data_IF_921197761828
#
_entry.id   IF_921197761828
#
_cell.length_a   1.000
_cell.length_b   1.000
_cell.length_c   1.000
_cell.angle_alpha   90.00
_cell.angle_beta   90.00
_cell.angle_gamma   90.00
#
_symmetry.space_group_name_H-M   'P 1'
#
loop_
_entity.id
_entity.type
_entity.pdbx_description
1 polymer ?
#
# COMPACT_ATOMS: atom_id res chain seq x y z
N UNK A 1 0.06 18.23 0.49
CA UNK A 1 -0.87 16.92 0.86
C UNK A 1 -0.99 16.95 2.43
N UNK A 2 -2.61 16.49 2.52
CA UNK A 2 -3.08 16.70 3.70
C UNK A 2 -2.97 15.14 4.51
N UNK A 3 -2.23 14.95 5.13
CA UNK A 3 -1.75 13.69 6.23
C UNK A 3 -2.78 13.03 6.51
N UNK A 4 -3.13 11.48 6.24
CA UNK A 4 -4.06 10.94 6.82
C UNK A 4 -4.00 10.99 8.29
N UNK A 5 -5.31 11.19 8.42
CA UNK A 5 -5.51 11.75 9.77
C UNK A 5 -6.21 10.29 10.70
N UNK A 6 -5.82 9.61 10.23
CA UNK A 6 -5.85 7.89 10.97
C UNK A 6 -5.04 7.17 11.09
N UNK A 7 -4.29 6.71 12.33
CA UNK A 7 -3.06 6.27 12.36
C UNK A 7 -3.03 4.92 11.40
N UNK A 8 -3.58 3.96 11.41
CA UNK A 8 -3.93 2.69 10.52
C UNK A 8 -4.30 3.29 9.25
N UNK A 9 -4.59 4.13 8.45
CA UNK A 9 -4.32 4.51 6.77
C UNK A 9 -3.23 5.21 6.89
N UNK A 10 -2.22 6.02 7.94
CA UNK A 10 -0.70 6.04 8.10
C UNK A 10 -0.07 5.16 7.66
N UNK A 11 -0.08 4.34 8.42
CA UNK A 11 0.69 2.51 8.60
C UNK A 11 0.38 2.21 7.16
N UNK A 12 -0.93 1.56 6.81
CA UNK A 12 -1.00 1.14 5.83
C UNK A 12 -0.27 2.10 4.39
N UNK A 13 -0.50 3.06 4.49
CA UNK A 13 0.11 4.00 3.37
C UNK A 13 1.54 3.64 2.98
N UNK A 14 2.60 3.88 4.35
CA UNK A 14 3.78 3.92 4.73
C UNK A 14 4.25 2.26 4.47
N UNK A 15 3.50 1.39 5.01
CA UNK A 15 3.84 -0.03 4.64
C UNK A 15 3.61 -0.50 3.24
N UNK A 16 2.55 -0.17 2.47
CA UNK A 16 2.51 -0.18 1.52
C UNK A 16 3.45 0.41 0.27
N UNK A 17 4.44 1.52 0.66
CA UNK A 17 4.97 2.27 0.33
C UNK A 17 6.62 1.65 0.19
N UNK A 18 6.68 1.60 1.75
CA UNK A 18 8.14 0.31 1.43
C UNK A 18 7.90 -0.73 0.69
N UNK A 19 7.03 -1.75 0.95
CA UNK A 19 6.70 -2.56 0.54
C UNK A 19 6.85 -2.92 -1.08
N UNK A 20 6.41 -1.34 -1.72
CA UNK A 20 6.75 -1.33 -3.29
C UNK A 20 7.93 -1.25 -3.66
N UNK A 21 8.53 -0.23 -2.58
CA UNK A 21 10.19 0.31 -2.71
C UNK A 21 11.32 -1.03 -2.62
N UNK A 22 10.72 -1.70 -1.95
CA UNK A 22 11.49 -3.17 -1.77
C UNK A 22 11.79 -3.83 -3.10
N UNK A 23 10.26 -4.04 -3.42
CA UNK A 23 9.92 -4.96 -4.72
C UNK A 23 10.62 -4.08 -6.05
N UNK A 24 10.71 -2.86 -6.34
CA UNK A 24 11.29 -2.65 -7.12
C UNK A 24 12.85 -2.95 -7.17
N UNK A 25 13.99 -3.00 -5.89
CA UNK A 25 14.92 -3.07 -5.56
C UNK A 25 14.96 -4.45 -5.61
N UNK A 26 14.33 -5.30 -5.20
CA UNK A 26 14.58 -6.91 -5.85
C UNK A 26 14.35 -7.26 -7.22
N UNK A 27 13.29 -6.66 -7.82
CA UNK A 27 13.76 -6.85 -9.26
C UNK A 27 14.97 -6.39 -10.06
N UNK A 28 15.19 -5.01 -9.41
CA UNK A 28 16.16 -5.13 -10.18
C UNK A 28 17.69 -5.39 -10.04
N UNK A 29 17.58 -5.44 -8.63
CA UNK A 29 19.06 -6.82 -8.31
C UNK A 29 18.62 -7.80 -9.30
N UNK A 30 17.07 -8.49 -9.54
CA UNK A 30 17.46 -9.57 -9.86
C UNK A 30 17.69 -9.81 -11.74
N UNK A 31 17.10 -8.42 -12.16
CA UNK A 31 17.17 -8.30 -13.76
C UNK A 31 19.19 -8.04 -13.79
N UNK A 32 19.80 -7.26 -13.04
CA UNK A 32 21.43 -7.00 -13.10
C UNK A 32 22.01 -8.32 -13.01
N UNK A 33 21.49 -9.66 -12.44
CA UNK A 33 22.10 -10.63 -12.08
C UNK A 33 21.70 -11.41 -13.13
N UNK A 34 21.15 -11.01 -14.28
CA UNK A 34 20.34 -11.62 -15.34
C UNK A 34 19.50 -13.09 -14.95
N UNK A 35 18.97 -12.79 -13.68
CA UNK A 35 17.86 -13.89 -13.15
C UNK A 35 16.51 -13.38 -13.57
N UNK A 36 15.74 -14.12 -14.42
CA UNK A 36 13.90 -14.72 -14.49
C UNK A 36 13.31 -14.04 -13.32
N UNK A 37 12.13 -13.38 -12.75
CA UNK A 37 11.75 -13.62 -11.65
C UNK A 37 10.07 -14.59 -12.06
N UNK A 38 10.12 -15.72 -10.86
CA UNK A 38 9.08 -16.57 -11.38
C UNK A 38 7.77 -16.03 -11.37
N UNK A 39 6.97 -16.48 -12.22
CA UNK A 39 5.76 -16.71 -12.23
C UNK A 39 4.68 -15.56 -11.33
N UNK A 40 5.03 -16.48 -10.32
CA UNK A 40 3.94 -16.47 -9.13
C UNK A 40 4.53 -14.76 -8.45
N UNK A 41 5.53 -14.20 -9.15
CA UNK A 41 5.83 -13.42 -8.14
C UNK A 41 5.22 -11.88 -8.21
N UNK A 42 4.70 -11.81 -9.58
CA UNK A 42 3.87 -10.78 -9.20
C UNK A 42 2.61 -10.78 -8.20
N UNK A 43 2.23 -11.79 -7.62
CA UNK A 43 1.11 -11.66 -6.55
C UNK A 43 1.89 -11.21 -5.23
N UNK A 44 3.40 -10.93 -5.16
CA UNK A 44 3.82 -10.23 -4.30
C UNK A 44 3.44 -8.79 -4.55
N UNK A 45 3.25 -8.27 -5.64
CA UNK A 45 2.86 -6.93 -6.14
C UNK A 45 1.65 -6.52 -5.08
N UNK A 46 0.63 -7.26 -5.64
CA UNK A 46 -0.43 -6.83 -4.78
C UNK A 46 -0.73 -6.21 -3.26
N UNK A 47 -0.16 -7.01 -2.83
CA UNK A 47 -0.23 -6.84 -0.98
C UNK A 47 0.44 -5.25 -0.78
N UNK A 48 1.33 -4.81 -1.01
CA UNK A 48 1.68 -3.67 -0.73
C UNK A 48 1.18 -2.47 -1.62
N UNK A 49 0.61 -2.62 -3.08
CA UNK A 49 -0.08 -1.61 -4.02
C UNK A 49 -1.80 -1.75 -3.68
N UNK A 50 -2.43 -2.72 -2.85
CA UNK A 50 -3.60 -2.40 -2.26
C UNK A 50 -3.32 -2.01 -0.89
N UNK A 51 -1.85 -2.14 -0.34
CA UNK A 51 -1.93 -1.17 1.22
C UNK A 51 -1.72 0.60 0.84
N UNK A 52 -1.41 0.78 0.18
CA UNK A 52 -0.89 2.17 -0.40
C UNK A 52 -2.21 2.55 -1.61
N UNK A 53 -3.11 2.20 -1.52
CA UNK A 53 -4.29 2.78 -2.38
C UNK A 53 -5.30 2.79 -1.27
N UNK A 54 -5.41 1.98 -0.25
CA UNK A 54 -6.18 1.91 0.51
C UNK A 54 -5.62 3.13 1.79
N UNK A 55 -4.26 3.46 1.53
CA UNK A 55 -3.96 4.49 2.42
C UNK A 55 -4.14 6.00 1.62
N UNK A 56 -3.60 5.75 -0.06
CA UNK A 56 -4.22 6.88 -0.93
C UNK A 56 -6.15 7.24 -1.08
N UNK A 57 -6.59 5.91 -1.28
CA UNK A 57 -7.77 6.84 -1.68
C UNK A 57 -8.84 7.52 -0.41
N UNK A 58 -9.37 9.02 -0.55
CA UNK A 58 -10.03 8.88 0.67
C UNK A 58 -11.31 8.58 0.86
N UNK A 59 -11.82 8.19 -0.64
CA UNK A 59 -13.07 7.49 -0.47
C UNK A 59 -13.67 6.38 -0.25
N UNK A 60 -12.29 5.61 0.41
CA UNK A 60 -12.43 4.50 1.18
C UNK A 60 -12.26 4.85 2.33
N UNK A 61 -11.89 6.31 2.84
CA UNK A 61 -11.47 6.30 4.45
C UNK A 61 -12.77 7.42 5.10
N UNK A 62 -13.65 7.55 4.04
CA UNK A 62 -15.05 7.84 4.23
C UNK A 62 -16.31 6.91 4.89
N UNK A 63 -16.06 6.09 5.26
CA UNK A 63 -16.85 5.55 5.98
C UNK A 63 -17.27 7.13 7.14
N UNK A 64 -18.10 7.84 6.85
CA UNK A 64 -18.79 8.60 7.64
C UNK A 64 -19.16 7.27 8.60
N UNK A 65 -18.45 8.16 10.03
CA UNK A 65 -19.37 7.17 11.34
C UNK A 65 -20.41 8.37 11.30
N UNK A 66 -21.67 7.56 10.97
CA UNK A 66 -22.88 7.80 11.21
C UNK A 66 -23.11 8.18 12.72
N UNK A 67 -22.41 9.49 13.06
CA UNK A 67 -22.01 10.31 13.89
C UNK A 67 -23.24 10.22 14.88
N UNK A 68 -23.92 9.37 15.87
CA UNK A 68 -24.31 9.50 16.94
C UNK A 68 -25.05 10.40 17.18
N UNK A 69 -26.54 10.52 16.55
CA UNK A 69 -27.62 11.41 16.85
C UNK A 69 -27.70 10.71 17.92
N UNK A 70 -27.51 10.95 18.99
CA UNK A 70 -27.67 11.06 20.57
C UNK A 70 -27.35 12.38 21.39
N UNK A 71 -28.51 13.37 21.50
CA UNK A 71 -28.76 12.92 22.89
C UNK A 71 -30.61 12.62 22.83
#
# INVERSE_FOLDING_TARGET
MKLPKKPVNAVLFYIGALGLLTQVLVSFYLLTQGRTMEWHWWFHWMAPTLCLLWGLIPRLQLQKEEQDRRP
#
